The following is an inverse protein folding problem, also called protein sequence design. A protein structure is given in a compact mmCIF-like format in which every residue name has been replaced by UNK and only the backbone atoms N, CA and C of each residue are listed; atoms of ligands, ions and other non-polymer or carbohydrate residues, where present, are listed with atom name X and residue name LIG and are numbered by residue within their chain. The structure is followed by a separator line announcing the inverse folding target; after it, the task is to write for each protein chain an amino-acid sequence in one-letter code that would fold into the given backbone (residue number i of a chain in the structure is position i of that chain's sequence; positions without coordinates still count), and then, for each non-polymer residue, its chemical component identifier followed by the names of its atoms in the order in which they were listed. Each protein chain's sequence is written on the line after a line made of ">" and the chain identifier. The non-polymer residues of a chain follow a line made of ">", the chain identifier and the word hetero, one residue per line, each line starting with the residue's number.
data_IF_634420900132
#
_entry.id   IF_634420900132
#
_cell.length_a   1.000
_cell.length_b   1.000
_cell.length_c   1.000
_cell.angle_alpha   90.00
_cell.angle_beta   90.00
_cell.angle_gamma   90.00
#
_symmetry.space_group_name_H-M   'P 1'
#
loop_
_entity.id
_entity.type
_entity.pdbx_description
1 polymer ?
#
# COMPACT_ATOMS: atom_id res chain seq x y z
N UNK A 1 -10.11 -27.34 56.05
CA UNK A 1 -11.37 -27.54 54.98
C UNK A 1 -11.72 -26.44 54.64
N UNK A 2 -10.88 -25.74 52.86
CA UNK A 2 -11.49 -25.21 52.46
C UNK A 2 -11.04 -25.70 50.91
N UNK A 3 -11.95 -26.79 50.09
CA UNK A 3 -11.69 -27.38 48.73
C UNK A 3 -12.13 -26.26 47.64
N UNK A 4 -11.06 -26.54 46.90
CA UNK A 4 -10.72 -25.72 45.83
C UNK A 4 -11.62 -26.20 44.39
N UNK A 5 -12.77 -25.95 44.07
CA UNK A 5 -13.22 -26.70 42.87
C UNK A 5 -12.84 -26.01 41.70
N UNK A 6 -12.00 -25.99 40.92
CA UNK A 6 -11.19 -25.44 39.88
C UNK A 6 -10.42 -26.69 39.38
N UNK A 7 -11.31 -28.08 39.81
CA UNK A 7 -10.44 -29.34 39.22
C UNK A 7 -11.80 -29.66 38.24
N UNK A 8 -11.91 -28.69 37.00
CA UNK A 8 -12.96 -28.93 36.03
C UNK A 8 -12.11 -29.68 34.77
N UNK A 9 -12.47 -30.78 35.10
CA UNK A 9 -12.09 -31.56 33.53
C UNK A 9 -11.51 -31.10 32.35
N UNK A 10 -10.18 -31.01 32.51
CA UNK A 10 -9.50 -31.04 31.17
C UNK A 10 -10.13 -32.59 30.47
N UNK A 11 -10.88 -32.33 29.32
CA UNK A 11 -11.25 -33.20 28.24
C UNK A 11 -9.94 -33.67 27.70
N UNK A 12 -8.82 -34.52 27.94
CA UNK A 12 -7.84 -34.92 26.99
C UNK A 12 -8.34 -35.27 25.69
N UNK A 13 -8.25 -34.72 24.61
CA UNK A 13 -8.72 -35.29 23.42
C UNK A 13 -7.87 -36.05 23.43
N UNK A 14 -7.76 -37.27 23.02
CA UNK A 14 -6.86 -38.45 22.72
C UNK A 14 -5.91 -37.81 21.36
N UNK A 15 -4.84 -37.86 21.53
CA UNK A 15 -4.54 -37.68 19.91
C UNK A 15 -4.12 -39.12 19.28
N UNK A 16 -5.38 -39.50 18.43
CA UNK A 16 -6.01 -40.36 17.65
C UNK A 16 -4.97 -40.01 16.52
N UNK A 17 -3.80 -41.15 16.00
CA UNK A 17 -3.04 -41.37 15.06
C UNK A 17 -3.45 -42.18 14.09
N UNK A 18 -3.44 -42.35 12.89
CA UNK A 18 -3.69 -42.63 11.77
C UNK A 18 -3.05 -44.27 11.57
N UNK A 19 -3.00 -44.96 11.30
CA UNK A 19 -1.91 -45.77 11.04
C UNK A 19 -0.21 -45.69 10.09
N UNK A 20 -0.46 -44.82 8.93
CA UNK A 20 0.53 -43.78 8.66
C UNK A 20 0.96 -42.77 9.31
N UNK A 21 0.85 -42.42 10.77
CA UNK A 21 1.54 -41.60 11.73
C UNK A 21 1.15 -40.21 11.49
N UNK A 22 0.02 -40.47 10.64
CA UNK A 22 -0.55 -38.94 10.39
C UNK A 22 -1.57 -38.36 11.97
N UNK A 23 -1.82 -37.09 12.66
CA UNK A 23 -3.02 -37.20 12.74
C UNK A 23 -4.09 -37.30 12.50
N UNK A 24 -5.30 -38.33 12.95
CA UNK A 24 -6.62 -38.30 12.39
C UNK A 24 -7.51 -36.67 12.24
N UNK A 25 -8.42 -36.66 11.15
CA UNK A 25 -9.00 -35.59 11.24
C UNK A 25 -9.74 -35.06 12.59
N UNK A 26 -9.60 -33.96 12.86
CA UNK A 26 -10.02 -33.37 14.54
C UNK A 26 -9.44 -33.94 15.70
N UNK A 27 -8.21 -34.65 15.39
CA UNK A 27 -7.26 -35.05 16.75
C UNK A 27 -6.09 -33.80 16.77
N UNK A 28 -6.37 -33.31 17.62
CA UNK A 28 -5.28 -32.46 18.16
C UNK A 28 -4.19 -32.16 17.11
N UNK A 29 -4.73 -31.21 16.16
CA UNK A 29 -3.30 -30.65 14.97
C UNK A 29 -3.90 -28.61 15.00
N UNK A 30 -3.14 -28.14 14.50
CA UNK A 30 -3.55 -26.53 14.05
C UNK A 30 -4.50 -26.71 12.75
N UNK A 31 -5.55 -25.88 13.15
CA UNK A 31 -6.36 -25.90 11.98
C UNK A 31 -6.07 -25.04 11.03
N UNK A 32 -5.96 -26.02 9.86
CA UNK A 32 -5.34 -25.25 8.29
C UNK A 32 -6.14 -23.78 8.56
N UNK A 33 -5.29 -22.88 8.00
CA UNK A 33 -5.56 -21.29 7.89
C UNK A 33 -5.04 -20.57 9.07
N UNK A 34 -5.18 -21.29 10.05
CA UNK A 34 -5.15 -20.88 11.43
C UNK A 34 -4.26 -19.56 11.68
N UNK A 35 -3.12 -20.20 11.05
CA UNK A 35 -1.61 -18.90 10.90
C UNK A 35 -1.83 -17.42 10.32
N UNK A 36 -3.05 -17.80 9.09
CA UNK A 36 -2.57 -16.09 8.62
C UNK A 36 -4.96 -15.66 9.44
N UNK A 37 -5.18 -17.10 10.13
CA UNK A 37 -6.22 -15.83 10.84
C UNK A 37 -6.09 -15.03 11.86
N UNK A 38 -4.54 -15.40 12.55
CA UNK A 38 -4.29 -14.59 13.90
C UNK A 38 -4.13 -13.01 13.15
N UNK A 39 -3.01 -13.03 12.16
CA UNK A 39 -2.39 -12.20 11.54
C UNK A 39 -3.13 -11.19 10.77
N UNK A 40 -4.55 -11.72 9.83
CA UNK A 40 -5.42 -10.71 9.91
C UNK A 40 -6.26 -10.10 10.77
N UNK A 41 -7.11 -11.24 11.97
CA UNK A 41 -7.32 -10.62 12.77
C UNK A 41 -6.84 -9.45 13.49
N UNK A 42 -5.35 -9.55 13.72
CA UNK A 42 -4.33 -8.28 14.43
C UNK A 42 -4.53 -7.27 13.50
N UNK A 43 -4.11 -7.40 11.83
CA UNK A 43 -4.62 -6.28 11.05
C UNK A 43 -6.11 -5.46 10.89
N UNK A 44 -6.71 -6.03 11.14
CA UNK A 44 -8.78 -5.59 11.31
C UNK A 44 -8.63 -4.88 12.74
N UNK A 45 -7.91 -5.40 13.82
CA UNK A 45 -7.77 -4.51 14.99
C UNK A 45 -7.25 -3.31 15.00
N UNK A 46 -5.92 -2.79 13.87
CA UNK A 46 -4.84 -2.24 13.98
C UNK A 46 -5.70 -0.98 12.66
N UNK A 47 -6.42 -1.78 12.24
CA UNK A 47 -7.66 -0.91 11.45
C UNK A 47 -8.45 -0.03 11.83
N UNK A 48 -9.47 -0.71 13.02
CA UNK A 48 -10.53 -0.17 13.78
C UNK A 48 -10.14 0.75 14.80
N UNK A 49 -8.58 0.95 14.75
CA UNK A 49 -8.02 2.04 15.65
C UNK A 49 -8.04 3.03 15.10
N UNK A 50 -7.97 3.41 13.74
CA UNK A 50 -7.78 4.74 13.19
C UNK A 50 -8.42 5.82 13.43
N UNK A 51 -10.21 5.40 14.38
CA UNK A 51 -10.66 6.54 14.80
C UNK A 51 -9.85 7.48 16.12
N UNK A 52 -9.59 6.21 17.27
CA UNK A 52 -8.83 6.83 18.50
C UNK A 52 -7.38 7.03 18.22
N UNK A 53 -6.94 6.43 17.33
CA UNK A 53 -5.46 6.98 16.68
C UNK A 53 -5.66 8.53 16.13
N UNK A 54 -6.73 8.81 15.53
CA UNK A 54 -6.87 10.28 14.95
C UNK A 54 -7.32 11.16 16.33
N UNK A 55 -8.16 10.65 17.50
CA UNK A 55 -8.92 11.65 18.46
C UNK A 55 -6.89 11.82 19.55
N UNK A 56 -6.47 10.85 19.35
CA UNK A 56 -4.97 11.13 20.32
C UNK A 56 -4.43 11.49 19.38
N UNK A 57 -4.22 11.80 18.12
CA UNK A 57 -3.19 12.60 17.66
C UNK A 57 -3.70 13.97 17.76
N UNK A 58 -5.07 14.31 17.71
CA UNK A 58 -5.81 15.85 17.90
C UNK A 58 -5.79 16.33 19.15
N UNK A 59 -5.87 15.30 20.26
CA UNK A 59 -5.18 15.94 21.60
C UNK A 59 -3.70 16.19 21.87
N UNK A 60 -2.66 15.19 21.29
CA UNK A 60 -1.51 15.61 21.19
C UNK A 60 -1.13 17.25 20.73
N UNK A 61 -1.56 17.15 19.25
CA UNK A 61 -1.63 18.37 18.87
C UNK A 61 -2.12 20.17 19.56
N UNK A 62 -3.16 19.42 20.44
CA UNK A 62 -3.84 20.77 21.35
C UNK A 62 -2.66 21.18 22.47
N UNK A 63 -2.13 19.86 22.81
CA UNK A 63 -0.95 19.49 23.94
C UNK A 63 0.62 20.55 23.37
N UNK A 64 0.49 20.94 22.56
CA UNK A 64 1.57 21.03 21.87
C UNK A 64 2.86 20.33 21.52
N UNK A 65 2.72 18.99 21.22
CA UNK A 65 3.90 18.01 21.10
C UNK A 65 4.43 17.87 19.91
N UNK A 66 5.35 18.49 19.75
CA UNK A 66 6.27 18.81 18.25
C UNK A 66 6.24 17.61 17.69
N UNK A 67 6.17 16.25 18.30
CA UNK A 67 6.37 15.09 17.11
C UNK A 67 4.89 15.36 16.55
N UNK A 68 3.92 15.34 17.04
CA UNK A 68 2.06 15.55 16.65
C UNK A 68 2.27 16.64 15.78
N UNK A 69 2.89 17.63 15.91
CA UNK A 69 2.85 18.94 15.18
C UNK A 69 3.65 18.62 13.64
N UNK A 70 5.04 17.82 14.21
CA UNK A 70 5.71 17.52 12.83
C UNK A 70 5.25 16.46 11.77
N UNK A 71 4.62 15.34 12.14
CA UNK A 71 3.46 14.71 11.62
C UNK A 71 2.76 15.06 10.96
N UNK A 72 1.85 16.14 11.01
CA UNK A 72 0.32 16.71 10.69
C UNK A 72 1.88 17.42 9.69
N UNK A 73 1.98 18.26 9.63
CA UNK A 73 2.75 19.32 8.50
C UNK A 73 3.57 18.23 7.67
N UNK A 74 4.29 17.29 7.87
CA UNK A 74 4.36 16.50 6.79
C UNK A 74 3.65 15.53 5.95
N UNK A 75 2.41 15.24 6.07
CA UNK A 75 2.05 14.95 5.40
C UNK A 75 1.00 16.09 5.06
N UNK A 76 0.56 17.38 5.02
CA UNK A 76 -0.78 18.27 4.48
C UNK A 76 0.42 19.07 3.71
N UNK A 77 1.64 19.69 3.70
CA UNK A 77 2.81 19.74 3.61
C UNK A 77 2.87 18.91 2.16
N UNK A 78 3.14 19.99 0.45
CA UNK A 78 3.82 19.51 -0.35
C UNK A 78 5.18 18.84 0.15
N UNK A 79 5.72 17.86 -0.59
CA UNK A 79 6.58 16.99 0.14
C UNK A 79 8.22 17.66 -0.77
N UNK A 80 7.62 18.54 -1.64
CA UNK A 80 8.76 19.17 -2.15
C UNK A 80 8.96 20.37 -2.61
N UNK A 81 9.93 21.03 -3.08
CA UNK A 81 10.54 22.22 -3.54
C UNK A 81 9.88 22.80 -5.24
N UNK A 82 9.40 23.56 -5.63
CA UNK A 82 9.33 23.75 -6.76
C UNK A 82 10.44 22.94 -7.46
N UNK A 83 10.15 22.91 -8.52
CA UNK A 83 11.47 22.30 -9.47
C UNK A 83 11.10 22.84 -10.99
N UNK A 84 12.42 24.16 -11.14
CA UNK A 84 12.57 24.73 -12.47
C UNK A 84 13.35 23.85 -13.52
N UNK A 85 12.69 23.49 -14.51
CA UNK A 85 13.58 22.77 -15.81
C UNK A 85 13.02 23.85 -16.95
N UNK A 86 14.33 23.80 -17.38
CA UNK A 86 14.75 24.57 -18.44
C UNK A 86 14.22 24.32 -20.12
N UNK A 87 13.88 23.10 -20.08
CA UNK A 87 12.80 22.38 -20.98
C UNK A 87 12.36 21.28 -20.16
N UNK A 88 11.17 20.96 -20.45
CA UNK A 88 10.55 19.28 -20.59
C UNK A 88 11.17 18.18 -21.48
N UNK A 89 12.31 17.96 -21.69
CA UNK A 89 13.14 17.02 -22.14
C UNK A 89 13.69 16.06 -21.37
N UNK A 90 14.16 14.90 -22.03
CA UNK A 90 14.91 13.79 -21.07
C UNK A 90 16.49 14.62 -21.45
N UNK A 91 16.79 14.96 -21.93
CA UNK A 91 18.49 16.23 -21.92
C UNK A 91 18.61 16.78 -20.80
N UNK A 92 17.34 17.89 -21.07
CA UNK A 92 17.43 18.57 -19.87
C UNK A 92 16.95 18.05 -18.42
N UNK A 93 16.56 17.14 -18.02
CA UNK A 93 16.36 16.31 -16.87
C UNK A 93 17.45 15.75 -16.36
N UNK A 94 18.43 15.07 -17.44
CA UNK A 94 19.93 14.10 -17.44
C UNK A 94 21.10 15.47 -16.59
N UNK A 95 20.73 16.94 -17.61
CA UNK A 95 21.39 17.89 -17.42
C UNK A 95 21.45 18.09 -15.87
N UNK A 96 20.10 18.63 -15.26
CA UNK A 96 19.36 19.06 -14.10
C UNK A 96 20.20 17.78 -13.39
N UNK A 97 20.35 16.52 -13.30
CA UNK A 97 20.61 15.47 -12.24
C UNK A 97 22.02 15.55 -12.43
N UNK A 98 22.97 15.67 -13.37
CA UNK A 98 24.08 15.50 -13.57
C UNK A 98 25.15 16.89 -12.93
N UNK A 99 23.94 17.77 -12.93
CA UNK A 99 24.30 19.37 -12.62
C UNK A 99 24.47 20.04 -11.21
N UNK A 100 23.44 18.49 -10.52
CA UNK A 100 23.14 18.53 -8.83
C UNK A 100 22.25 19.55 -8.44
N UNK A 101 21.06 20.43 -9.73
CA UNK A 101 20.09 21.10 -9.40
C UNK A 101 18.88 20.13 -9.05
N UNK A 102 19.10 19.46 -9.22
CA UNK A 102 17.74 18.60 -8.94
C UNK A 102 18.45 16.91 -7.94
N UNK A 103 17.44 15.97 -7.06
CA UNK A 103 17.86 15.03 -6.70
C UNK A 103 17.48 14.01 -7.54
N UNK A 104 17.96 12.53 -7.65
CA UNK A 104 17.43 11.84 -7.94
C UNK A 104 16.48 10.89 -7.75
N UNK A 105 15.41 11.40 -6.78
CA UNK A 105 14.35 11.04 -6.67
C UNK A 105 12.95 11.93 -7.24
N UNK A 106 13.52 13.30 -7.14
CA UNK A 106 13.12 14.19 -8.18
C UNK A 106 13.30 14.12 -9.34
N UNK A 107 14.54 13.68 -10.13
CA UNK A 107 14.52 13.11 -11.27
C UNK A 107 13.56 12.26 -12.14
N UNK A 108 13.66 11.25 -11.33
CA UNK A 108 12.69 10.28 -11.34
C UNK A 108 10.95 10.74 -11.69
N UNK A 109 10.67 11.32 -10.56
CA UNK A 109 9.48 11.55 -10.43
C UNK A 109 9.30 12.91 -11.85
N UNK A 110 10.06 13.29 -11.96
CA UNK A 110 9.77 14.55 -13.41
C UNK A 110 9.25 13.30 -14.72
N UNK A 111 10.55 12.32 -14.83
CA UNK A 111 10.73 11.71 -15.58
C UNK A 111 9.37 10.35 -16.03
N UNK A 112 8.78 10.29 -14.99
CA UNK A 112 7.75 9.27 -14.58
C UNK A 112 6.58 10.45 -15.13
N UNK A 113 6.48 11.66 -14.83
CA UNK A 113 5.40 12.20 -15.55
C UNK A 113 5.42 12.67 -17.09
N UNK A 114 6.95 12.83 -17.63
CA UNK A 114 6.48 12.81 -19.04
C UNK A 114 6.79 12.05 -19.64
N UNK A 115 6.81 10.76 -19.38
CA UNK A 115 6.44 9.13 -19.95
C UNK A 115 4.96 9.25 -20.30
N UNK A 116 4.05 9.64 -19.01
CA UNK A 116 2.97 9.07 -18.86
C UNK A 116 1.86 10.51 -19.81
N UNK A 117 2.60 11.58 -20.34
CA UNK A 117 2.14 12.87 -20.66
C UNK A 117 2.77 11.89 -22.67
N UNK A 118 3.73 11.59 -22.70
CA UNK A 118 3.94 11.56 -23.79
C UNK A 118 2.81 9.77 -24.41
N UNK A 119 2.79 9.16 -23.59
CA UNK A 119 1.96 7.63 -23.93
C UNK A 119 0.74 8.33 -24.06
N UNK A 120 -0.12 9.13 -23.29
CA UNK A 120 -1.32 9.75 -23.62
C UNK A 120 -1.39 10.63 -25.16
N UNK A 121 -0.40 11.04 -25.42
CA UNK A 121 -0.15 11.67 -26.14
C UNK A 121 -0.16 10.93 -27.95
N UNK A 122 0.30 9.33 -27.84
CA UNK A 122 0.88 8.79 -28.99
C UNK A 122 -0.84 7.58 -28.64
N UNK A 123 -1.79 7.81 -27.37
CA UNK A 123 -2.42 7.00 -27.36
C UNK A 123 -3.29 7.61 -28.29
N UNK A 124 -3.69 9.16 -28.19
CA UNK A 124 -4.48 10.15 -28.88
C UNK A 124 -4.49 10.36 -30.50
N UNK A 125 -3.17 9.94 -30.62
CA UNK A 125 -2.20 10.20 -31.77
C UNK A 125 -2.99 8.85 -32.89
N UNK A 126 -2.93 7.81 -32.34
CA UNK A 126 -3.09 6.39 -32.81
C UNK A 126 -4.41 6.31 -33.02
N UNK A 127 -5.73 6.76 -31.89
CA UNK A 127 -6.99 7.12 -32.11
C UNK A 127 -7.60 7.89 -33.65
N UNK A 128 -6.84 8.92 -33.66
CA UNK A 128 -7.23 10.00 -34.52
C UNK A 128 -6.63 9.09 -36.19
N UNK A 129 -5.80 8.38 -36.22
CA UNK A 129 -4.97 7.50 -38.05
C UNK A 129 -6.17 6.40 -37.30
N UNK A 130 -6.31 5.73 -36.27
CA UNK A 130 -7.42 4.94 -36.64
C UNK A 130 -8.66 5.43 -37.05
N UNK A 131 -9.53 6.25 -36.87
CA UNK A 131 -10.71 7.08 -37.10
C UNK A 131 -10.68 7.02 -38.44
N UNK A 132 -9.43 7.55 -39.22
CA UNK A 132 -9.22 7.92 -40.63
C UNK A 132 -9.18 6.91 -41.45
N UNK A 133 -8.19 5.91 -41.03
CA UNK A 133 -8.60 4.32 -41.73
C UNK A 133 -9.95 3.97 -41.75
N UNK A 134 -10.59 4.03 -40.51
CA UNK A 134 -11.76 3.39 -40.37
C UNK A 134 -12.89 4.63 -41.61
N UNK A 135 -12.88 5.43 -41.40
CA UNK A 135 -13.62 6.51 -42.44
C UNK A 135 -12.90 5.99 -43.94
N UNK A 136 -12.06 6.22 -44.48
CA UNK A 136 -11.37 5.68 -45.66
C UNK A 136 -12.62 3.84 -46.21
N UNK A 137 -12.00 3.01 -45.20
CA UNK A 137 -12.62 1.81 -45.46
C UNK A 137 -14.18 1.42 -45.62
N UNK A 138 -14.77 2.61 -44.55
CA UNK A 138 -16.63 2.98 -44.75
C UNK A 138 -16.46 3.80 -46.28
N UNK A 139 -15.94 4.52 -46.42
CA UNK A 139 -16.30 5.12 -47.98
C UNK A 139 -16.12 4.43 -49.01
N UNK A 140 -14.99 3.46 -48.65
CA UNK A 140 -14.84 2.33 -50.29
C UNK A 140 -15.56 0.75 -50.16
N UNK A 141 -16.64 1.11 -49.35
CA UNK A 141 -17.84 -0.11 -49.12
C UNK A 141 -18.72 0.47 -49.86
#
# INVERSE_FOLDING_TARGET
>A
MTDNPASSSATVHQLQRLPNGQFAPGSGGRVPGSKNLVSNAALAAVRDMKDAAIQQLREKLIAGDWQAVLFVLERCLPKGRPIELDAATPSAITGALINGTITSEEAKNVATVLEKVASIEQVTELRERLEALERLQNAAR
#
